data_IF_176847422999
#
_entry.id   IF_176847422999
#
_cell.length_a   1.000
_cell.length_b   1.000
_cell.length_c   1.000
_cell.angle_alpha   90.00
_cell.angle_beta   90.00
_cell.angle_gamma   90.00
#
_symmetry.space_group_name_H-M   'P 1'
#
loop_
_entity.id
_entity.type
_entity.pdbx_description
1 polymer ?
#
# COMPACT_ATOMS: atom_id res chain seq x y z
N UNK A 1 12.44 -17.69 9.02
CA UNK A 1 11.14 -16.21 8.93
C UNK A 1 10.79 -17.35 7.61
N UNK A 2 9.46 -17.28 7.09
CA UNK A 2 9.09 -17.70 5.91
C UNK A 2 9.22 -16.80 4.79
N UNK A 3 9.52 -17.21 3.57
CA UNK A 3 10.05 -16.74 2.30
C UNK A 3 8.97 -15.93 1.75
N UNK A 4 7.70 -15.62 2.11
CA UNK A 4 6.61 -15.16 1.97
C UNK A 4 6.91 -13.54 2.48
N UNK A 5 7.37 -13.53 3.50
CA UNK A 5 7.10 -12.24 4.12
C UNK A 5 8.33 -11.20 3.43
N UNK A 6 8.85 -11.58 2.64
CA UNK A 6 9.83 -10.75 1.32
C UNK A 6 8.93 -10.45 -0.04
N UNK A 7 8.83 -9.71 -0.36
CA UNK A 7 8.38 -9.32 -1.75
C UNK A 7 9.34 -9.74 -2.78
N UNK A 8 9.52 -10.27 -3.72
CA UNK A 8 10.42 -10.30 -4.83
C UNK A 8 10.33 -9.44 -5.57
N UNK A 9 11.74 -8.54 -5.57
CA UNK A 9 12.04 -7.65 -6.14
C UNK A 9 11.20 -7.23 -8.06
N UNK A 10 11.33 -8.26 -8.21
CA UNK A 10 10.63 -8.14 -9.89
C UNK A 10 9.50 -8.34 -9.91
N UNK A 11 8.32 -7.38 -8.65
CA UNK A 11 7.16 -7.41 -8.78
C UNK A 11 7.03 -6.02 -9.13
N UNK A 12 8.10 -5.21 -9.10
CA UNK A 12 8.27 -3.53 -8.64
C UNK A 12 7.66 -3.33 -10.51
N UNK A 13 6.26 -2.67 -10.68
CA UNK A 13 5.70 -2.18 -12.20
C UNK A 13 6.20 -0.66 -11.99
N UNK A 14 6.45 -0.31 -13.70
CA UNK A 14 6.91 1.19 -13.55
C UNK A 14 5.83 1.97 -13.14
N UNK A 15 4.67 1.68 -13.07
CA UNK A 15 3.17 2.37 -12.94
C UNK A 15 2.82 2.33 -11.74
N UNK A 16 3.05 1.34 -10.55
CA UNK A 16 3.11 1.55 -9.50
C UNK A 16 4.21 2.51 -8.77
N UNK A 17 5.52 1.99 -9.18
CA UNK A 17 6.80 2.65 -8.77
C UNK A 17 6.33 4.81 -9.22
N UNK A 18 5.87 4.60 -10.41
CA UNK A 18 5.64 6.28 -10.58
C UNK A 18 4.94 6.62 -9.53
N UNK A 19 3.78 6.11 -9.55
CA UNK A 19 2.71 6.48 -8.59
C UNK A 19 3.43 7.06 -7.20
N UNK A 20 4.42 6.22 -6.82
CA UNK A 20 4.78 6.47 -5.66
C UNK A 20 6.03 6.87 -5.36
N UNK A 21 6.71 7.48 -6.67
CA UNK A 21 7.47 8.36 -7.02
C UNK A 21 6.95 10.09 -6.73
N UNK A 22 5.80 9.73 -8.07
CA UNK A 22 4.89 11.60 -7.37
C UNK A 22 4.86 11.30 -6.34
N UNK A 23 3.96 10.26 -5.47
CA UNK A 23 4.04 10.70 -3.78
C UNK A 23 5.00 11.40 -3.22
N UNK A 24 5.99 11.14 -3.41
CA UNK A 24 7.75 11.46 -2.50
C UNK A 24 7.77 12.99 -3.18
N UNK A 25 8.01 13.21 -4.50
CA UNK A 25 8.26 14.38 -5.24
C UNK A 25 7.61 15.78 -4.72
N UNK A 26 8.42 17.15 -4.60
CA UNK A 26 7.30 17.97 -4.27
C UNK A 26 6.41 18.42 -6.08
N UNK A 27 5.13 18.96 -5.71
CA UNK A 27 4.78 18.77 -6.42
C UNK A 27 4.74 19.84 -7.81
N UNK A 28 5.67 20.76 -7.46
CA UNK A 28 5.90 21.83 -8.21
C UNK A 28 7.31 21.19 -9.48
N UNK A 29 7.60 19.81 -8.78
CA UNK A 29 8.74 19.18 -10.02
C UNK A 29 7.88 17.73 -10.50
N UNK A 30 6.59 17.92 -10.40
CA UNK A 30 6.14 16.71 -11.07
C UNK A 30 5.25 16.90 -12.58
N UNK A 31 5.00 18.37 -13.12
CA UNK A 31 4.70 18.86 -14.42
C UNK A 31 4.97 18.13 -15.23
N UNK A 32 6.55 17.69 -15.31
CA UNK A 32 7.13 17.18 -16.19
C UNK A 32 7.32 16.13 -16.63
N UNK A 33 6.75 15.03 -15.13
CA UNK A 33 6.83 13.81 -14.81
C UNK A 33 5.07 13.05 -14.67
N UNK A 34 4.16 13.77 -14.81
CA UNK A 34 2.81 12.95 -15.29
C UNK A 34 2.83 11.98 -15.94
N UNK A 35 3.55 11.88 -17.53
CA UNK A 35 3.89 10.28 -18.32
C UNK A 35 5.42 10.32 -18.32
N UNK A 36 5.57 9.14 -17.88
CA UNK A 36 7.00 8.89 -17.98
C UNK A 36 6.74 7.32 -19.12
N UNK A 37 7.63 7.62 -19.86
CA UNK A 37 7.92 6.51 -20.91
C UNK A 37 8.32 5.25 -20.20
N UNK A 38 8.16 4.35 -20.11
CA UNK A 38 8.08 3.01 -19.69
C UNK A 38 8.58 1.82 -20.67
N UNK A 39 8.44 2.41 -21.81
CA UNK A 39 9.14 1.55 -22.65
C UNK A 39 10.65 1.32 -22.42
N UNK A 40 11.05 -0.16 -22.62
CA UNK A 40 12.40 -0.25 -21.91
C UNK A 40 12.73 -0.54 -20.89
N UNK A 41 11.38 -0.06 -19.35
CA UNK A 41 12.15 -0.39 -18.29
C UNK A 41 10.89 -2.23 -17.89
N UNK A 42 12.22 -2.94 -18.02
CA UNK A 42 11.47 -4.19 -17.23
C UNK A 42 11.31 -4.32 -15.61
N UNK A 43 10.21 -4.79 -15.28
CA UNK A 43 9.61 -4.65 -13.59
C UNK A 43 11.03 -4.92 -12.96
N UNK A 44 11.24 -4.44 -11.71
CA UNK A 44 12.18 -4.50 -10.44
C UNK A 44 13.55 -3.57 -11.52
N UNK A 45 13.48 -3.06 -12.25
CA UNK A 45 14.18 -2.22 -12.65
C UNK A 45 14.57 -0.83 -12.14
N UNK A 46 13.99 -0.57 -10.87
CA UNK A 46 13.86 1.03 -10.25
C UNK A 46 14.45 2.02 -10.59
N UNK A 47 15.94 1.87 -10.15
CA UNK A 47 17.17 2.88 -10.58
C UNK A 47 16.83 3.03 -12.09
N UNK A 48 16.82 2.09 -12.97
CA UNK A 48 16.91 2.70 -14.02
C UNK A 48 15.41 3.49 -14.50
N UNK A 49 14.29 3.11 -13.95
CA UNK A 49 13.44 4.13 -13.92
C UNK A 49 13.37 5.49 -13.48
N UNK A 50 13.92 5.21 -11.94
CA UNK A 50 14.26 6.48 -11.49
C UNK A 50 15.57 7.35 -12.61
N UNK A 51 16.11 7.03 -12.77
CA UNK A 51 17.25 7.62 -13.84
C UNK A 51 16.41 8.20 -15.35
N UNK A 52 15.17 7.73 -15.49
CA UNK A 52 14.31 7.96 -16.88
C UNK A 52 13.88 9.56 -16.33
N UNK A 53 13.05 8.99 -14.71
CA UNK A 53 12.13 10.62 -14.54
C UNK A 53 13.73 11.72 -13.97
N UNK A 54 14.90 11.42 -14.01
CA UNK A 54 15.68 12.51 -13.72
C UNK A 54 16.04 13.23 -15.12
N UNK A 55 16.04 12.19 -16.13
CA UNK A 55 16.13 12.83 -17.35
C UNK A 55 15.01 13.57 -17.82
N UNK A 56 14.28 12.67 -17.86
CA UNK A 56 12.69 13.68 -18.13
C UNK A 56 12.89 15.23 -17.37
N UNK A 57 12.94 15.20 -15.98
CA UNK A 57 12.89 16.27 -15.21
C UNK A 57 13.38 17.43 -15.75
N UNK A 58 14.43 17.63 -16.48
CA UNK A 58 15.21 18.49 -17.03
C UNK A 58 16.32 18.56 -15.70
N UNK A 59 16.68 17.99 -14.70
CA UNK A 59 17.79 18.60 -13.88
C UNK A 59 16.96 18.66 -12.42
N UNK A 60 15.49 18.91 -12.76
CA UNK A 60 14.86 19.21 -11.19
C UNK A 60 15.19 18.24 -9.96
N UNK A 61 15.20 17.32 -10.68
CA UNK A 61 15.49 15.89 -9.22
C UNK A 61 16.69 16.01 -8.54
N UNK A 62 17.72 16.75 -9.01
CA UNK A 62 19.03 17.10 -8.33
C UNK A 62 18.95 16.92 -6.56
N UNK A 63 17.94 17.89 -6.43
CA UNK A 63 18.12 17.75 -4.87
C UNK A 63 17.87 16.81 -3.91
N UNK A 64 17.13 15.49 -4.41
CA UNK A 64 16.94 13.97 -4.05
C UNK A 64 18.13 13.58 -4.03
N UNK A 65 19.41 13.88 -4.49
CA UNK A 65 20.73 13.23 -4.81
C UNK A 65 20.63 12.38 -6.17
N UNK A 66 20.96 11.42 -5.92
CA UNK A 66 20.88 10.41 -7.11
C UNK A 66 19.88 9.65 -7.97
N UNK A 67 19.74 9.03 -8.83
CA UNK A 67 18.60 8.09 -9.21
C UNK A 67 18.33 6.96 -8.36
N UNK A 68 19.78 6.15 -8.00
CA UNK A 68 19.82 5.02 -6.80
C UNK A 68 19.49 6.00 -5.64
N UNK A 69 19.63 7.15 -4.91
CA UNK A 69 19.22 7.39 -3.55
C UNK A 69 18.09 7.62 -3.51
N UNK A 70 17.36 8.39 -4.32
CA UNK A 70 15.92 8.67 -4.88
C UNK A 70 15.10 7.42 -4.96
N UNK A 71 15.70 6.40 -5.59
CA UNK A 71 15.10 4.88 -5.38
C UNK A 71 14.76 4.12 -4.12
N UNK A 72 15.76 4.09 -3.36
CA UNK A 72 16.35 3.93 -1.95
C UNK A 72 15.44 4.72 -0.89
N UNK A 73 14.92 5.87 -1.43
CA UNK A 73 14.29 6.73 -0.12
C UNK A 73 12.70 6.58 -0.51
N UNK A 74 12.13 6.48 -1.83
CA UNK A 74 10.76 5.86 -2.17
C UNK A 74 10.29 4.66 -1.64
N UNK A 75 11.33 3.93 -2.18
CA UNK A 75 10.87 2.41 -0.97
C UNK A 75 10.78 2.31 0.47
N UNK A 76 11.60 3.18 1.19
CA UNK A 76 11.56 3.35 2.49
C UNK A 76 9.91 4.35 2.64
N UNK A 77 10.10 5.47 2.10
CA UNK A 77 8.69 6.10 2.16
C UNK A 77 7.23 5.59 1.41
N UNK A 78 7.35 4.77 0.53
CA UNK A 78 6.23 3.48 0.26
C UNK A 78 6.21 2.27 1.08
N UNK A 79 6.85 1.90 1.76
CA UNK A 79 6.59 0.79 2.83
C UNK A 79 5.65 0.72 3.93
N UNK A 80 4.27 1.11 3.78
CA UNK A 80 3.59 1.05 4.69
C UNK A 80 2.11 -0.07 4.65
N UNK A 81 0.97 -0.08 4.94
CA UNK A 81 -0.01 -1.29 5.23
C UNK A 81 -0.68 -0.18 4.13
N UNK A 82 -1.48 -0.95 3.37
CA UNK A 82 -2.31 -0.59 2.52
C UNK A 82 -2.31 0.72 1.76
N UNK A 83 -0.57 0.52 0.95
CA UNK A 83 -0.25 1.83 0.34
C UNK A 83 -0.63 2.44 -0.95
N UNK A 84 -1.19 1.00 -1.65
CA UNK A 84 -2.19 1.26 -2.77
C UNK A 84 -2.99 2.06 -2.86
N UNK A 85 -3.62 2.49 -1.58
CA UNK A 85 -5.08 2.96 -1.51
C UNK A 85 -4.44 3.95 -1.47
N UNK A 86 -3.39 4.68 -0.73
CA UNK A 86 -2.89 5.80 -0.68
C UNK A 86 -2.10 6.74 -1.89
N UNK A 87 -1.91 5.41 -2.76
CA UNK A 87 -1.09 6.01 -4.03
C UNK A 87 -2.27 6.20 -5.66
N UNK A 88 -3.57 5.32 -5.02
CA UNK A 88 -4.51 5.10 -5.73
C UNK A 88 -4.40 3.90 -7.14
N UNK A 89 -3.37 3.27 -6.77
CA UNK A 89 -3.39 2.17 -7.72
C UNK A 89 -3.73 0.70 -7.31
N UNK A 90 -5.03 0.58 -7.21
CA UNK A 90 -5.69 -0.28 -7.35
C UNK A 90 -6.06 -1.42 -8.13
N UNK A 91 -5.35 -1.37 -9.19
CA UNK A 91 -5.56 -1.83 -10.63
C UNK A 91 -3.88 -2.53 -10.66
N UNK A 92 -3.24 -2.28 -9.45
CA UNK A 92 -1.98 -3.14 -9.45
C UNK A 92 -1.82 -3.97 -8.97
N UNK A 93 -1.06 -5.10 -8.89
CA UNK A 93 -0.99 -6.17 -7.50
C UNK A 93 -0.16 -5.36 -6.28
N UNK A 94 -0.13 -6.17 -5.38
CA UNK A 94 0.93 -5.99 -3.81
C UNK A 94 2.39 -5.76 -4.55
N UNK A 95 3.09 -4.26 -4.41
CA UNK A 95 4.29 -4.54 -3.95
C UNK A 95 5.15 -3.95 -3.18
N UNK A 96 4.31 -4.41 -1.64
CA UNK A 96 5.02 -3.61 -0.52
C UNK A 96 4.92 -5.24 0.05
N UNK A 97 6.27 -5.29 1.07
CA UNK A 97 6.49 -6.69 2.03
C UNK A 97 4.97 -6.89 3.09
N UNK A 98 4.50 -7.52 3.31
CA UNK A 98 3.84 -7.75 4.82
C UNK A 98 4.70 -7.14 5.82
N UNK A 99 4.01 -6.71 6.76
CA UNK A 99 4.87 -5.95 7.99
C UNK A 99 4.63 -6.80 9.44
N UNK A 100 5.44 -7.18 9.85
CA UNK A 100 5.37 -8.09 10.84
C UNK A 100 5.89 -7.67 12.28
N UNK A 101 5.05 -7.22 13.08
CA UNK A 101 5.33 -6.31 14.29
C UNK A 101 5.74 -7.41 15.44
N UNK A 102 6.99 -6.62 16.11
CA UNK A 102 6.77 -7.93 17.22
C UNK A 102 6.01 -7.64 18.35
N UNK A 103 5.88 -8.37 19.54
CA UNK A 103 5.44 -8.10 20.85
C UNK A 103 6.11 -7.50 21.43
N UNK A 104 5.81 -6.39 22.55
CA UNK A 104 6.80 -5.85 23.43
C UNK A 104 7.11 -7.05 25.17
N UNK A 105 5.82 -7.73 25.19
CA UNK A 105 5.57 -8.83 26.10
C UNK A 105 6.08 -10.17 25.82
N UNK A 106 6.31 -10.15 24.54
CA UNK A 106 7.07 -11.67 24.58
C UNK A 106 7.65 -11.92 22.97
N UNK A 107 8.18 -12.89 22.64
CA UNK A 107 9.26 -13.16 21.50
C UNK A 107 7.58 -13.30 20.38
N UNK A 108 6.30 -12.96 20.47
CA UNK A 108 5.50 -13.43 19.18
C UNK A 108 5.44 -12.00 18.58
N UNK A 109 4.82 -12.55 17.52
CA UNK A 109 4.71 -11.52 16.16
C UNK A 109 3.51 -11.49 15.41
N UNK A 110 2.95 -10.25 15.28
CA UNK A 110 1.92 -10.09 14.76
C UNK A 110 1.67 -9.70 13.21
N UNK A 111 1.04 -9.36 13.14
CA UNK A 111 0.51 -9.00 11.33
C UNK A 111 -1.20 -8.60 11.26
N UNK A 112 -0.63 -6.94 10.68
CA UNK A 112 -1.84 -6.22 10.39
C UNK A 112 -3.07 -7.33 8.98
N UNK A 113 -4.19 -7.79 9.69
CA UNK A 113 -5.01 -8.09 9.05
C UNK A 113 -4.96 -8.13 7.39
N UNK A 114 -4.83 -7.03 7.40
CA UNK A 114 -5.03 -6.39 5.42
C UNK A 114 -3.54 -7.02 4.81
N UNK A 115 -2.17 -7.10 5.72
CA UNK A 115 -1.11 -7.45 5.11
C UNK A 115 -1.03 -8.94 5.10
N UNK A 116 -2.02 -9.81 5.33
CA UNK A 116 -2.40 -11.14 4.99
C UNK A 116 -2.55 -11.46 3.66
N UNK A 117 -3.11 -10.64 2.58
CA UNK A 117 -3.82 -10.46 1.53
C UNK A 117 -2.19 -10.43 0.76
N UNK A 118 -1.47 -9.60 1.08
CA UNK A 118 -0.05 -9.07 0.53
C UNK A 118 0.62 -10.91 0.54
N UNK A 119 0.76 -11.32 1.67
CA UNK A 119 1.37 -12.80 1.79
C UNK A 119 1.02 -13.54 1.37
N UNK A 120 -0.47 -13.92 1.21
CA UNK A 120 -1.17 -14.99 -0.28
C UNK A 120 -0.87 -14.40 -1.60
N UNK A 121 -0.63 -13.09 -2.13
CA UNK A 121 -0.30 -13.28 -3.34
C UNK A 121 1.34 -13.51 -3.14
N UNK A 122 1.65 -13.53 -2.63
CA UNK A 122 3.47 -14.24 -2.66
C UNK A 122 3.28 -15.65 -2.93
N UNK A 123 2.18 -16.26 -1.95
CA UNK A 123 2.37 -17.38 -1.93
C UNK A 123 2.40 -18.43 -3.22
N UNK A 124 0.81 -17.38 -3.48
CA UNK A 124 0.17 -17.68 -5.30
C UNK A 124 1.52 -17.57 -6.29
N UNK A 125 2.25 -16.37 -5.80
CA UNK A 125 3.37 -16.21 -6.98
C UNK A 125 4.37 -17.00 -6.92
N UNK A 126 5.25 -17.50 -6.16
CA UNK A 126 5.75 -18.55 -5.84
C UNK A 126 5.18 -20.11 -6.17
N UNK A 127 3.92 -20.19 -6.02
CA UNK A 127 3.41 -21.68 -6.96
C UNK A 127 3.18 -21.40 -8.37
N UNK A 128 3.31 -20.28 -8.67
CA UNK A 128 2.37 -20.89 -10.11
C UNK A 128 3.39 -19.90 -11.22
N UNK A 129 5.19 -20.19 -11.13
CA UNK A 129 5.88 -19.68 -12.11
C UNK A 129 6.27 -18.98 -12.07
N UNK A 130 7.77 -18.38 -12.00
CA UNK A 130 7.71 -16.82 -11.48
C UNK A 130 7.61 -16.27 -13.15
N UNK A 131 7.23 -16.05 -14.01
CA UNK A 131 7.00 -15.17 -15.64
C UNK A 131 5.82 -14.28 -16.19
N UNK A 132 4.54 -14.97 -14.42
CA UNK A 132 3.26 -14.43 -14.99
C UNK A 132 2.75 -12.76 -13.84
N UNK A 133 3.37 -11.95 -14.65
CA UNK A 133 3.05 -10.78 -13.69
C UNK A 133 1.78 -10.14 -13.69
N UNK A 134 1.34 -10.98 -15.35
CA UNK A 134 -0.51 -10.30 -15.36
C UNK A 134 -1.08 -11.21 -14.81
N UNK A 135 -0.93 -12.74 -14.15
CA UNK A 135 -1.55 -13.88 -13.79
C UNK A 135 -2.04 -13.26 -12.38
N UNK A 136 -0.47 -12.68 -11.77
CA UNK A 136 -0.41 -12.45 -10.18
C UNK A 136 -1.68 -10.96 -9.98
N UNK A 137 -1.15 -10.07 -11.41
CA UNK A 137 -2.14 -9.00 -11.27
C UNK A 137 -3.64 -9.23 -11.24
N UNK A 138 -4.32 -10.12 -11.87
CA UNK A 138 -5.76 -11.02 -11.96
C UNK A 138 -5.89 -11.11 -10.61
N UNK A 139 -5.20 -12.31 -9.71
CA UNK A 139 -5.66 -12.13 -8.60
C UNK A 139 -5.51 -11.52 -7.72
N UNK A 140 -4.50 -10.16 -7.48
CA UNK A 140 -4.69 -9.42 -6.83
C UNK A 140 -6.00 -8.40 -6.55
N UNK A 141 -6.74 -8.47 -7.78
CA UNK A 141 -8.36 -7.87 -7.76
C UNK A 141 -9.27 -8.21 -7.10
N UNK A 142 -8.85 -9.81 -6.64
CA UNK A 142 -9.95 -10.75 -6.02
C UNK A 142 -9.19 -10.58 -4.46
N UNK A 143 -8.29 -10.18 -4.17
CA UNK A 143 -7.26 -10.26 -2.83
C UNK A 143 -7.78 -8.94 -2.10
N UNK A 144 -8.15 -7.74 -2.96
CA UNK A 144 -8.14 -6.21 -2.66
C UNK A 144 -9.33 -6.45 -2.60
N UNK A 145 -10.68 -7.14 -3.08
CA UNK A 145 -12.05 -7.01 -2.74
C UNK A 145 -12.18 -7.76 -1.40
N UNK A 146 -11.40 -8.57 -1.33
CA UNK A 146 -11.41 -9.28 -0.06
C UNK A 146 -10.44 -7.83 0.96
N UNK A 147 -9.57 -7.63 1.01
CA UNK A 147 -9.34 -6.67 1.88
C UNK A 147 -9.86 -5.41 2.36
N UNK A 148 -10.76 -4.98 1.10
CA UNK A 148 -11.92 -3.81 1.36
C UNK A 148 -12.92 -4.09 2.41
N UNK A 149 -13.30 -4.99 2.77
CA UNK A 149 -13.88 -5.78 4.02
C UNK A 149 -13.30 -5.41 4.92
N UNK A 150 -12.28 -5.31 5.22
CA UNK A 150 -11.66 -4.73 6.01
C UNK A 150 -11.30 -3.32 6.42
N UNK A 151 -11.83 -2.65 5.55
CA UNK A 151 -11.27 -1.11 5.31
C UNK A 151 -11.82 -0.18 6.85
N UNK A 152 -12.94 -0.60 7.42
CA UNK A 152 -12.89 -0.37 9.15
C UNK A 152 -11.75 -1.07 10.07
N UNK A 153 -11.29 -1.68 9.51
CA UNK A 153 -10.61 -2.42 10.66
C UNK A 153 -9.50 -2.42 11.17
N UNK A 154 -8.72 -1.80 12.04
CA UNK A 154 -7.07 -1.85 12.40
C UNK A 154 -6.76 -2.96 13.32
N UNK A 155 -6.85 -4.34 12.98
CA UNK A 155 -6.57 -5.37 13.74
C UNK A 155 -5.84 -6.38 13.38
N UNK A 156 -4.63 -6.73 14.70
CA UNK A 156 -3.58 -7.60 14.19
C UNK A 156 -4.00 -9.10 14.52
N UNK A 157 -3.56 -10.05 14.10
CA UNK A 157 -3.70 -11.07 14.64
C UNK A 157 -2.01 -12.05 14.89
N UNK A 158 -1.93 -12.48 15.59
CA UNK A 158 -1.16 -13.41 16.15
C UNK A 158 -0.40 -14.79 14.38
N UNK A 159 0.70 -14.09 14.31
CA UNK A 159 1.66 -14.70 13.96
C UNK A 159 3.05 -15.25 13.40
N UNK A 160 2.83 -16.34 13.58
CA UNK A 160 4.19 -17.37 14.16
C UNK A 160 4.50 -18.08 12.46
N UNK A 161 5.49 -18.97 12.33
CA UNK A 161 5.88 -19.61 11.56
C UNK A 161 5.27 -20.86 11.49
N UNK A 162 4.57 -21.20 12.72
CA UNK A 162 3.90 -22.55 12.47
C UNK A 162 2.58 -21.98 11.67
N UNK A 163 1.94 -20.76 11.60
CA UNK A 163 0.52 -20.66 11.34
C UNK A 163 0.91 -19.93 9.48
N UNK A 164 2.05 -19.60 9.36
CA UNK A 164 2.71 -19.07 7.84
C UNK A 164 2.67 -20.49 7.23
N UNK A 165 3.13 -21.58 8.01
CA UNK A 165 3.55 -23.47 7.16
C UNK A 165 2.16 -23.73 7.12
N UNK A 166 1.61 -23.61 8.20
CA UNK A 166 -0.10 -24.27 8.27
C UNK A 166 -0.89 -23.37 6.35
N UNK A 167 -0.91 -22.07 6.37
CA UNK A 167 -1.38 -21.37 5.63
C UNK A 167 -0.67 -21.97 4.04
N UNK A 168 0.18 -22.14 3.92
CA UNK A 168 1.14 -22.33 2.92
C UNK A 168 0.96 -23.75 2.67
N UNK A 169 0.97 -24.96 3.73
CA UNK A 169 0.45 -26.25 3.42
C UNK A 169 -1.30 -26.33 2.32
N UNK A 170 -1.90 -25.52 2.98
CA UNK A 170 -3.47 -25.51 2.82
C UNK A 170 -3.38 -24.77 1.57
N UNK A 171 -3.10 -23.93 1.09
CA UNK A 171 -3.30 -23.04 0.34
C UNK A 171 -2.69 -23.99 -1.20
N UNK A 172 -1.73 -25.08 -1.11
CA UNK A 172 -0.28 -25.78 -1.92
C UNK A 172 -1.72 -26.81 -2.38
N UNK A 173 -2.34 -27.19 -0.75
CA UNK A 173 -2.84 -28.14 -1.36
C UNK A 173 -4.28 -28.38 -2.32
N UNK A 174 -4.99 -27.41 -1.63
CA UNK A 174 -5.78 -26.60 -2.74
C UNK A 174 -5.53 -26.15 -4.22
N UNK A 175 -4.15 -25.74 -4.25
CA UNK A 175 -3.42 -25.29 -5.79
C UNK A 175 -3.74 -26.70 -6.59
N UNK A 176 -3.38 -28.18 -5.74
CA UNK A 176 -2.96 -29.45 -6.13
C UNK A 176 -4.00 -30.08 -6.88
N UNK A 177 -5.30 -29.87 -6.06
CA UNK A 177 -6.29 -30.29 -6.70
C UNK A 177 -6.95 -30.29 -8.49
N UNK A 178 -6.94 -31.16 -9.27
CA UNK A 178 -7.18 -31.17 -10.32
C UNK A 178 -8.26 -31.10 -10.74
N UNK A 179 -9.38 -29.79 -10.64
CA UNK A 179 -10.62 -29.91 -10.87
C UNK A 179 -10.75 -30.22 -12.49
N UNK A 180 -10.27 -30.57 -13.29
CA UNK A 180 -10.66 -30.38 -14.90
C UNK A 180 -9.92 -31.72 -15.57
N UNK A 181 -10.92 -31.91 -16.17
CA UNK A 181 -10.60 -33.22 -17.35
C UNK A 181 -10.37 -32.61 -18.81
N UNK A 182 -9.34 -33.62 -19.17
CA UNK A 182 -9.25 -32.89 -20.75
C UNK A 182 -10.23 -32.53 -21.39
N UNK A 183 -11.58 -33.21 -21.15
CA UNK A 183 -12.31 -33.02 -21.94
C UNK A 183 -12.90 -31.24 -22.15
N UNK A 184 -13.22 -30.98 -20.74
CA UNK A 184 -13.41 -29.92 -19.95
C UNK A 184 -12.75 -28.35 -20.57
N UNK A 185 -11.14 -29.21 -20.31
CA UNK A 185 -10.09 -28.19 -21.48
C UNK A 185 -10.36 -27.69 -23.29
N UNK A 186 -10.40 -29.08 -23.46
CA UNK A 186 -10.95 -29.45 -24.76
C UNK A 186 -11.94 -27.84 -25.29
N UNK A 187 -13.08 -28.58 -24.54
CA UNK A 187 -14.30 -28.08 -24.39
C UNK A 187 -14.29 -26.24 -24.14
N UNK A 188 -13.52 -25.70 -23.73
CA UNK A 188 -12.86 -24.29 -23.19
C UNK A 188 -11.99 -23.27 -24.06
N UNK A 189 -11.16 -24.66 -24.74
CA UNK A 189 -10.17 -23.99 -25.74
C UNK A 189 -11.22 -23.89 -27.12
N UNK A 190 -11.89 -24.60 -27.25
CA UNK A 190 -13.16 -24.04 -28.30
C UNK A 190 -14.41 -23.17 -28.29
N UNK A 191 -14.82 -23.24 -26.85
CA UNK A 191 -15.24 -21.80 -26.31
C UNK A 191 -14.80 -20.45 -26.53
N UNK A 192 -13.54 -20.84 -25.93
CA UNK A 192 -12.41 -19.32 -26.34
C UNK A 192 -11.65 -18.69 -27.64
N UNK A 193 -12.15 -19.74 -28.66
CA UNK A 193 -11.38 -19.48 -29.79
C UNK A 193 -11.99 -18.38 -30.48
N UNK A 194 -13.99 -18.64 -30.09
CA UNK A 194 -14.90 -18.27 -31.06
C UNK A 194 -15.00 -16.80 -30.01
N UNK A 195 -14.61 -16.39 -29.04
CA UNK A 195 -14.52 -15.37 -28.70
C UNK A 195 -14.06 -13.80 -28.93
N UNK A 196 -14.61 -12.82 -28.95
CA UNK A 196 -13.25 -11.66 -29.31
C UNK A 196 -13.19 -11.26 -27.96
N UNK A 197 -11.77 -10.42 -27.71
CA UNK A 197 -11.37 -9.88 -26.73
C UNK A 197 -11.81 -9.40 -25.26
N UNK A 198 -13.23 -8.52 -25.95
CA UNK A 198 -13.95 -8.12 -24.64
C UNK A 198 -14.91 -9.04 -24.24
N UNK A 199 -15.44 -9.74 -25.26
CA UNK A 199 -16.24 -11.23 -24.53
C UNK A 199 -15.36 -12.37 -23.52
N UNK A 200 -14.14 -11.99 -23.91
CA UNK A 200 -13.08 -13.22 -23.10
C UNK A 200 -12.65 -12.32 -21.88
N UNK A 201 -12.94 -10.79 -22.15
CA UNK A 201 -12.47 -10.16 -21.01
C UNK A 201 -13.91 -10.08 -19.75
N UNK A 202 -14.81 -10.26 -20.24
CA UNK A 202 -16.17 -10.10 -19.38
C UNK A 202 -16.14 -11.63 -19.10
N UNK A 203 -15.53 -12.83 -19.60
CA UNK A 203 -15.64 -14.44 -19.15
C UNK A 203 -14.56 -14.36 -17.90
N UNK A 204 -13.85 -13.32 -18.13
CA UNK A 204 -12.71 -13.24 -16.89
C UNK A 204 -13.23 -12.70 -15.91
N UNK A 205 -14.23 -11.69 -15.69
CA UNK A 205 -14.47 -10.92 -14.96
C UNK A 205 -15.48 -12.18 -14.36
N UNK A 206 -16.28 -12.27 -14.56
CA UNK A 206 -17.48 -13.59 -14.12
C UNK A 206 -16.70 -14.75 -13.04
N UNK A 207 -15.74 -14.63 -13.22
CA UNK A 207 -15.03 -15.62 -12.28
C UNK A 207 -14.84 -15.04 -10.74
N UNK A 208 -14.96 -14.20 -10.80
CA UNK A 208 -14.92 -12.84 -9.69
C UNK A 208 -16.23 -12.28 -9.74
N UNK A 209 -17.50 -12.46 -9.09
CA UNK A 209 -18.34 -12.04 -9.16
C UNK A 209 -18.01 -10.95 -7.88
N UNK A 210 -17.28 -10.91 -7.02
CA UNK A 210 -17.17 -10.39 -5.61
C UNK A 210 -16.34 -8.91 -5.94
N UNK A 211 -15.83 -8.67 -7.00
CA UNK A 211 -14.87 -8.06 -7.58
C UNK A 211 -15.73 -6.66 -8.32
N UNK A 212 -16.11 -5.52 -7.36
CA UNK A 212 -16.69 -4.62 -7.86
C UNK A 212 -16.15 -3.68 -9.40
N UNK A 213 -15.79 -4.76 -10.57
CA UNK A 213 -15.33 -4.33 -12.00
C UNK A 213 -15.42 -2.75 -12.17
N UNK A 214 -16.94 -2.50 -12.30
CA UNK A 214 -17.36 -1.37 -12.49
C UNK A 214 -16.81 0.36 -11.53
N UNK A 215 -16.36 0.00 -10.52
CA UNK A 215 -16.10 0.79 -9.51
C UNK A 215 -15.60 2.37 -10.28
N UNK A 216 -13.93 1.69 -10.92
CA UNK A 216 -13.46 2.19 -11.08
C UNK A 216 -13.11 1.93 -12.70
N UNK A 217 -12.78 2.60 -13.77
CA UNK A 217 -12.98 2.37 -15.21
C UNK A 217 -11.20 1.74 -15.71
N UNK A 218 -10.15 2.36 -14.77
CA UNK A 218 -8.77 1.80 -14.84
C UNK A 218 -8.78 0.11 -14.76
N UNK A 219 -9.50 -0.43 -13.92
CA UNK A 219 -9.86 -1.66 -13.54
C UNK A 219 -9.98 -2.92 -14.58
N UNK A 220 -11.34 -2.34 -15.33
CA UNK A 220 -11.99 -2.67 -16.82
C UNK A 220 -10.51 -2.68 -17.73
N UNK A 221 -9.70 -1.26 -17.66
CA UNK A 221 -9.18 -1.12 -18.68
C UNK A 221 -7.63 -1.80 -18.33
N UNK A 222 -7.27 -2.17 -17.42
CA UNK A 222 -6.33 -2.87 -16.73
C UNK A 222 -6.22 -4.20 -17.12
N UNK A 223 -7.77 -4.93 -16.54
CA UNK A 223 -7.55 -6.48 -16.96
C UNK A 223 -7.88 -6.55 -18.52
N UNK A 224 -8.21 -6.26 -19.50
CA UNK A 224 -8.35 -5.99 -20.67
C UNK A 224 -6.76 -6.09 -21.43
N UNK A 225 -5.98 -5.02 -20.72
CA UNK A 225 -4.66 -4.92 -21.14
C UNK A 225 -3.90 -6.32 -20.72
N UNK A 226 -4.31 -6.75 -19.21
CA UNK A 226 -3.61 -7.56 -18.75
C UNK A 226 -3.87 -9.45 -20.15
N UNK A 227 -5.00 -9.29 -20.45
CA UNK A 227 -5.30 -10.11 -21.18
C UNK A 227 -5.19 -10.34 -22.82
N UNK A 228 -4.94 -8.73 -23.50
CA UNK A 228 -4.18 -8.49 -24.72
C UNK A 228 -3.00 -8.93 -25.21
N UNK A 229 -2.09 -8.56 -23.60
CA UNK A 229 -0.67 -8.78 -23.53
C UNK A 229 -0.14 -10.31 -23.34
N UNK A 230 -1.00 -10.90 -23.01
CA UNK A 230 -0.80 -12.64 -22.81
C UNK A 230 -1.70 -13.05 -24.82
N UNK A 231 -2.28 -12.28 -25.45
CA UNK A 231 -2.39 -12.62 -26.25
C UNK A 231 -1.42 -12.35 -27.25
N UNK A 232 -1.15 -10.81 -27.27
CA UNK A 232 0.21 -11.11 -27.89
C UNK A 232 1.66 -11.91 -27.94
N UNK A 233 1.88 -12.23 -26.90
CA UNK A 233 3.18 -13.27 -26.91
C UNK A 233 3.11 -14.43 -27.34
N UNK A 234 1.91 -14.74 -27.55
CA UNK A 234 1.85 -16.20 -27.81
C UNK A 234 1.72 -16.03 -29.74
N UNK A 235 1.91 -17.07 -30.72
CA UNK A 235 1.50 -17.37 -31.95
C UNK A 235 0.17 -17.66 -31.67
N UNK A 236 -0.92 -17.33 -33.02
CA UNK A 236 -2.25 -17.27 -33.01
C UNK A 236 -2.82 -18.43 -32.90
N UNK A 237 -2.20 -19.53 -33.09
CA UNK A 237 -2.55 -20.81 -33.18
C UNK A 237 -2.65 -21.33 -31.45
N UNK A 238 -1.92 -20.95 -30.74
CA UNK A 238 -1.62 -21.56 -29.43
C UNK A 238 -2.22 -20.43 -28.53
N UNK A 239 -3.09 -19.26 -28.98
CA UNK A 239 -3.75 -18.34 -28.05
C UNK A 239 -4.53 -19.32 -27.22
N UNK A 240 -5.71 -19.70 -28.13
CA UNK A 240 -6.82 -20.40 -27.35
C UNK A 240 -6.28 -21.48 -26.50
N UNK A 241 -5.11 -22.44 -26.36
CA UNK A 241 -4.79 -22.80 -25.61
C UNK A 241 -4.32 -22.84 -24.16
N UNK A 242 -3.81 -21.28 -24.58
CA UNK A 242 -2.96 -20.79 -23.26
C UNK A 242 -4.23 -19.88 -22.72
N UNK A 243 -4.93 -19.31 -23.27
CA UNK A 243 -6.51 -18.70 -22.66
C UNK A 243 -6.90 -19.84 -21.71
N UNK A 244 -7.44 -20.80 -22.79
CA UNK A 244 -7.71 -22.06 -21.55
C UNK A 244 -7.46 -22.00 -20.43
N UNK A 245 -5.99 -22.53 -20.56
CA UNK A 245 -5.48 -22.81 -19.21
C UNK A 245 -5.34 -21.80 -18.23
N UNK A 246 -5.09 -20.03 -18.72
CA UNK A 246 -5.02 -18.94 -17.87
C UNK A 246 -6.52 -19.17 -17.12
N UNK A 247 -7.55 -19.54 -17.93
CA UNK A 247 -9.16 -19.23 -17.41
C UNK A 247 -8.92 -20.22 -16.56
N UNK A 248 -8.73 -21.70 -16.63
CA UNK A 248 -8.85 -22.56 -15.67
C UNK A 248 -7.83 -22.65 -14.41
N UNK A 249 -6.71 -22.14 -14.34
CA UNK A 249 -5.87 -21.68 -13.38
C UNK A 249 -6.05 -20.71 -12.89
N UNK A 250 -6.54 -19.71 -13.61
CA UNK A 250 -7.24 -18.16 -12.39
C UNK A 250 -8.31 -18.97 -12.08
N UNK A 251 -9.66 -19.47 -12.20
CA UNK A 251 -10.86 -20.05 -11.18
C UNK A 251 -10.22 -20.78 -10.45
N UNK A 252 -9.41 -21.81 -10.50
CA UNK A 252 -8.98 -22.90 -9.38
C UNK A 252 -8.35 -22.07 -8.57
N UNK A 253 -7.50 -20.80 -8.84
CA UNK A 253 -6.42 -20.14 -7.63
C UNK A 253 -7.31 -19.34 -6.59
N UNK A 254 -8.76 -18.69 -7.68
CA UNK A 254 -9.61 -17.84 -6.61
C UNK A 254 -10.55 -18.72 -5.68
N UNK A 255 -10.59 -19.74 -6.27
CA UNK A 255 -11.55 -21.20 -5.32
C UNK A 255 -10.54 -21.12 -3.91
N UNK A 256 -9.40 -21.62 -4.39
CA UNK A 256 -8.28 -22.07 -3.49
C UNK A 256 -8.05 -20.90 -2.35
N UNK A 257 -8.13 -20.13 -2.83
CA UNK A 257 -7.97 -18.62 -1.82
C UNK A 257 -9.27 -18.30 -1.28
N UNK A 258 -10.16 -18.71 -1.63
CA UNK A 258 -11.51 -17.96 -1.02
C UNK A 258 -11.83 -19.32 0.02
N UNK A 259 -11.08 -20.38 -0.25
CA UNK A 259 -11.05 -22.30 0.46
C UNK A 259 -10.49 -21.26 1.97
N UNK A 260 -9.22 -21.11 1.54
CA UNK A 260 -8.42 -20.46 2.55
C UNK A 260 -8.81 -19.42 3.32
N UNK A 261 -9.94 -18.40 2.57
CA UNK A 261 -9.79 -17.20 3.83
C UNK A 261 -11.18 -17.84 4.16
N UNK A 262 -12.15 -18.24 3.98
CA UNK A 262 -13.19 -18.71 4.61
C UNK A 262 -13.06 -19.72 5.71
N UNK A 263 -12.03 -20.82 5.51
CA UNK A 263 -11.17 -21.46 6.79
C UNK A 263 -10.60 -20.99 7.96
N UNK A 264 -9.85 -19.72 7.87
CA UNK A 264 -9.31 -19.13 8.58
C UNK A 264 -10.14 -17.29 9.06
N UNK A 265 -11.50 -17.77 9.20
CA UNK A 265 -12.60 -16.52 9.51
C UNK A 265 -12.01 -15.28 10.46
N UNK A 266 -11.00 -15.91 12.08
CA UNK A 266 -10.33 -14.59 12.36
C UNK A 266 -9.04 -13.96 12.20
N UNK A 267 -8.53 -14.70 10.72
CA UNK A 267 -7.25 -13.69 10.43
C UNK A 267 -7.78 -12.83 8.68
N UNK A 268 -9.02 -13.17 8.38
CA UNK A 268 -9.62 -12.37 7.56
C UNK A 268 -10.62 -11.87 7.71
N UNK A 269 -11.53 -12.05 8.47
CA UNK A 269 -12.41 -11.10 9.08
C UNK A 269 -12.88 -9.91 9.74
N UNK A 270 -13.57 -9.52 9.90
CA UNK A 270 -13.50 -8.35 11.30
C UNK A 270 -13.71 -8.78 12.24
N UNK A 271 -13.37 -8.59 13.30
CA UNK A 271 -13.83 -9.13 14.61
C UNK A 271 -14.89 -8.69 15.29
N UNK A 272 -16.34 -9.57 15.59
CA UNK A 272 -17.74 -9.21 16.03
C UNK A 272 -17.81 -8.56 17.04
N UNK A 273 -16.75 -8.47 18.05
CA UNK A 273 -16.28 -7.83 18.91
C UNK A 273 -15.76 -6.54 18.88
N UNK A 274 -16.90 -5.63 18.94
CA UNK A 274 -16.68 -3.94 18.68
C UNK A 274 -15.89 -2.92 20.16
N UNK A 275 -15.73 -4.00 21.00
CA UNK A 275 -14.93 -3.17 22.49
C UNK A 275 -13.49 -3.92 22.54
N UNK A 276 -12.98 -3.18 22.58
CA UNK A 276 -11.41 -2.75 22.94
C UNK A 276 -10.42 -3.66 22.12
N UNK A 277 -9.39 -3.01 21.81
CA UNK A 277 -8.20 -3.80 20.99
C UNK A 277 -7.45 -4.27 21.57
N UNK A 278 -7.23 -6.05 21.35
CA UNK A 278 -6.53 -6.45 22.19
C UNK A 278 -5.03 -6.18 21.48
N UNK A 279 -4.51 -5.87 20.45
CA UNK A 279 -3.20 -5.44 20.17
C UNK A 279 -3.04 -3.98 19.81
N UNK A 280 -1.77 -3.14 20.58
CA UNK A 280 -2.16 -1.88 20.61
C UNK A 280 -0.78 -1.55 20.13
N UNK A 281 -0.48 -0.45 18.90
CA UNK A 281 0.53 -0.68 18.65
C UNK A 281 1.53 0.54 19.63
N UNK A 282 3.01 0.30 19.77
CA UNK A 282 3.73 1.26 20.55
C UNK A 282 4.66 1.49 19.33
N UNK A 283 5.03 2.78 19.43
CA UNK A 283 5.41 3.63 18.07
C UNK A 283 6.67 4.31 18.96
N UNK A 284 8.00 3.81 18.04
CA UNK A 284 9.00 4.07 18.08
C UNK A 284 9.50 5.24 17.34
N UNK A 285 10.22 6.54 17.79
CA UNK A 285 10.87 7.25 17.32
C UNK A 285 12.30 7.14 17.31
N UNK A 286 13.19 7.81 16.32
CA UNK A 286 15.16 7.60 16.24
C UNK A 286 15.24 8.31 17.59
N UNK A 287 14.91 8.93 19.05
CA UNK A 287 15.34 9.20 19.99
C UNK A 287 14.74 8.36 20.91
N UNK A 288 14.40 7.36 20.56
CA UNK A 288 14.15 6.09 20.89
C UNK A 288 12.45 6.05 22.28
N UNK A 289 12.41 7.41 22.28
CA UNK A 289 10.58 7.74 22.63
C UNK A 289 9.55 6.84 22.41
N UNK A 290 8.84 6.38 23.19
CA UNK A 290 8.38 5.45 23.14
C UNK A 290 6.71 6.43 22.99
N UNK A 291 5.49 6.16 22.34
CA UNK A 291 4.24 6.44 22.70
C UNK A 291 3.08 5.66 21.78
N UNK A 292 1.85 6.08 22.48
CA UNK A 292 0.65 5.11 22.23
C UNK A 292 -0.55 6.19 21.77
N UNK A 293 -1.01 5.32 19.89
CA UNK A 293 -2.30 6.45 20.14
C UNK A 293 -2.99 6.03 20.87
N UNK A 294 -3.76 7.06 21.40
CA UNK A 294 -5.16 7.37 22.61
C UNK A 294 -6.30 6.53 21.80
N UNK A 295 -6.21 6.91 20.28
CA UNK A 295 -7.74 6.76 20.16
C UNK A 295 -7.39 4.94 19.56
N UNK A 296 -6.08 3.85 19.65
CA UNK A 296 -5.92 2.60 20.11
C UNK A 296 -6.10 2.74 20.90
N UNK A 297 -5.83 3.10 22.33
CA UNK A 297 -5.72 2.73 23.35
C UNK A 297 -7.17 2.70 23.99
N UNK A 298 -8.08 3.37 22.93
CA UNK A 298 -9.26 3.72 24.39
C UNK A 298 -10.69 3.11 23.25
N UNK A 299 -9.83 2.73 21.87
CA UNK A 299 -10.92 2.44 20.81
C UNK A 299 -12.07 3.18 20.45
N UNK A 300 -11.94 4.38 20.89
CA UNK A 300 -13.01 5.28 20.65
C UNK A 300 -12.17 6.88 19.45
N UNK A 301 -12.46 6.80 18.19
CA UNK A 301 -12.09 7.96 17.87
C UNK A 301 -12.31 9.14 18.15
N UNK A 302 -12.13 9.95 19.03
CA UNK A 302 -12.17 11.62 19.71
C UNK A 302 -13.35 11.80 18.23
N UNK A 303 -14.68 12.29 18.04
CA UNK A 303 -15.30 12.81 17.43
C UNK A 303 -15.26 14.40 17.65
N UNK A 304 -15.33 14.70 18.82
CA UNK A 304 -15.93 15.95 19.45
C UNK A 304 -14.69 17.21 19.37
N UNK A 305 -13.90 17.36 18.79
CA UNK A 305 -13.07 18.14 18.93
C UNK A 305 -13.00 18.86 17.10
N UNK A 306 -13.27 20.38 17.21
CA UNK A 306 -12.78 20.70 15.64
C UNK A 306 -11.81 19.96 14.77
N UNK A 307 -10.76 19.30 15.82
CA UNK A 307 -9.34 19.04 14.62
C UNK A 307 -10.27 17.48 14.07
N UNK A 308 -10.81 17.64 13.69
CA UNK A 308 -10.53 15.74 13.18
C UNK A 308 -9.58 15.18 12.32
N UNK A 309 -8.69 16.07 12.15
CA UNK A 309 -7.69 15.48 11.43
C UNK A 309 -6.00 15.59 12.19
N UNK A 310 -6.38 15.36 13.19
CA UNK A 310 -4.98 15.23 14.78
C UNK A 310 -5.73 13.92 15.40
N UNK A 311 -4.95 12.99 15.60
CA UNK A 311 -4.78 11.90 16.57
C UNK A 311 -3.64 12.41 17.85
N UNK A 312 -4.19 11.75 18.83
CA UNK A 312 -3.43 12.55 19.89
C UNK A 312 -2.77 11.13 20.36
N UNK A 313 -1.17 11.32 21.02
CA UNK A 313 -1.26 10.13 21.65
C UNK A 313 -0.63 10.42 23.10
N UNK A 314 0.16 9.61 23.98
CA UNK A 314 0.35 9.30 24.81
C UNK A 314 1.91 8.24 25.33
N UNK A 315 2.77 9.18 26.14
CA UNK A 315 4.00 8.53 26.60
C UNK A 315 3.27 6.91 27.14
N UNK A 316 4.26 5.84 26.24
CA UNK A 316 3.70 4.40 27.17
C UNK A 316 4.39 4.71 28.54
N UNK A 317 5.12 5.10 29.38
CA UNK A 317 5.62 5.28 30.16
C UNK A 317 3.81 5.68 31.19
N UNK A 318 3.37 6.60 31.08
CA UNK A 318 1.64 7.09 31.46
C UNK A 318 1.12 5.55 31.38
N UNK A 319 0.91 4.90 30.57
CA UNK A 319 -0.15 3.67 30.28
C UNK A 319 -0.31 3.03 31.43
N UNK A 320 -0.95 2.72 31.67
CA UNK A 320 -1.22 1.55 32.68
C UNK A 320 -1.32 0.33 32.13
N UNK A 321 -0.14 -0.54 32.31
CA UNK A 321 -0.60 -1.80 31.66
C UNK A 321 -1.28 -2.57 32.30
N UNK A 322 -2.84 -2.94 30.96
CA UNK A 322 -3.61 -3.82 32.02
C UNK A 322 -3.10 -5.27 30.81
N UNK A 323 -3.60 -6.95 31.54
CA UNK A 323 -3.27 -7.90 31.17
C UNK A 323 -4.07 -8.40 30.17
N UNK A 324 -4.86 -7.67 29.70
CA UNK A 324 -5.46 -8.18 28.40
C UNK A 324 -5.41 -7.26 27.12
N UNK A 325 -3.98 -6.25 26.87
CA UNK A 325 -3.64 -5.88 25.74
C UNK A 325 -2.54 -6.13 25.56
N UNK A 326 -2.22 -6.53 24.26
CA UNK A 326 -0.97 -6.85 23.64
C UNK A 326 -0.66 -5.45 23.28
N UNK A 327 1.19 -5.60 23.46
CA UNK A 327 1.33 -3.49 22.92
C UNK A 327 3.08 -4.70 21.63
N UNK A 328 2.89 -4.15 20.54
CA UNK A 328 3.64 -4.24 19.40
C UNK A 328 4.25 -3.06 19.21
N UNK A 329 5.29 -3.53 18.80
CA UNK A 329 6.62 -2.09 18.17
C UNK A 329 6.35 -2.05 16.75
N UNK A 330 5.37 -0.63 16.96
CA UNK A 330 5.60 -0.21 15.22
C UNK A 330 6.96 0.87 15.36
N UNK A 331 7.76 0.68 14.39
CA UNK A 331 8.94 1.83 14.26
C UNK A 331 8.64 3.07 13.18
N UNK A 332 8.72 4.34 13.91
CA UNK A 332 8.32 5.05 12.59
C UNK A 332 9.36 5.38 11.51
N UNK A 333 9.58 5.44 10.73
CA UNK A 333 10.19 5.02 9.63
C UNK A 333 10.27 6.39 8.76
N UNK A 334 10.91 6.80 8.37
CA UNK A 334 11.63 8.67 7.80
C UNK A 334 12.62 8.48 6.33
N UNK A 335 11.82 8.35 4.93
CA UNK A 335 12.94 8.92 4.63
C UNK A 335 13.71 10.37 4.19
N UNK A 336 14.59 10.44 3.62
CA UNK A 336 15.21 12.28 3.81
C UNK A 336 14.17 13.54 3.74
N UNK A 337 13.42 13.38 2.50
CA UNK A 337 12.43 14.13 2.27
C UNK A 337 10.86 14.25 2.91
N UNK A 338 10.45 12.84 2.67
CA UNK A 338 9.16 12.91 3.38
C UNK A 338 9.24 11.42 4.33
N UNK A 339 7.79 11.62 5.47
CA UNK A 339 7.40 10.37 6.28
C UNK A 339 7.04 9.47 5.28
N UNK A 340 7.03 8.40 6.15
CA UNK A 340 6.34 7.12 5.84
C UNK A 340 5.01 7.35 6.22
N UNK A 341 3.84 7.33 5.30
CA UNK A 341 2.44 7.08 5.70
C UNK A 341 2.42 5.97 6.84
N UNK A 342 1.48 6.18 8.03
CA UNK A 342 1.49 5.30 8.81
C UNK A 342 -0.67 5.04 9.03
N UNK A 343 -1.19 3.66 8.50
CA UNK A 343 -2.73 3.84 8.36
C UNK A 343 -3.09 3.98 9.92
N UNK A 344 -4.15 4.67 10.12
CA UNK A 344 -4.41 5.65 11.36
C UNK A 344 -5.45 4.03 11.72
N UNK A 345 -6.42 4.56 13.30
CA UNK A 345 -7.08 3.53 13.56
C UNK A 345 -8.44 3.89 13.23
N UNK A 346 -8.87 4.97 12.53
CA UNK A 346 -10.04 5.46 12.31
C UNK A 346 -10.85 4.48 11.10
N UNK A 347 -12.09 4.41 11.29
CA UNK A 347 -12.76 3.84 10.24
C UNK A 347 -12.66 4.16 8.97
N UNK A 348 -11.92 5.19 8.65
CA UNK A 348 -11.30 5.86 7.06
C UNK A 348 -10.23 4.98 6.23
N UNK A 349 -9.91 5.04 5.30
CA UNK A 349 -8.87 5.06 4.40
C UNK A 349 -7.80 6.23 4.79
N UNK A 350 -7.79 6.75 6.34
CA UNK A 350 -6.77 7.57 6.70
C UNK A 350 -5.16 7.11 6.72
N UNK A 351 -4.55 7.84 6.45
CA UNK A 351 -3.17 7.82 6.47
C UNK A 351 -2.56 9.12 7.70
N UNK A 352 -1.87 9.21 7.94
CA UNK A 352 -0.95 9.87 9.33
C UNK A 352 0.25 9.79 8.76
N UNK A 353 0.81 11.14 9.53
CA UNK A 353 2.07 11.08 9.61
C UNK A 353 2.43 12.01 10.64
N UNK A 354 3.48 12.14 11.17
CA UNK A 354 3.79 12.81 13.00
C UNK A 354 3.47 14.42 12.61
N UNK A 355 3.36 15.10 13.42
CA UNK A 355 3.10 16.54 13.32
C UNK A 355 4.24 17.28 13.02
N UNK A 356 5.48 16.77 13.80
CA UNK A 356 6.44 17.22 13.32
C UNK A 356 6.75 17.30 12.31
N UNK A 357 7.19 15.72 11.34
CA UNK A 357 7.33 15.25 9.87
C UNK A 357 6.60 16.20 9.08
N UNK A 358 5.25 16.57 9.60
CA UNK A 358 4.55 17.42 8.51
C UNK A 358 4.74 18.91 8.53
N UNK A 359 5.52 19.39 10.01
CA UNK A 359 6.21 20.60 9.85
C UNK A 359 7.36 20.63 8.70
N UNK A 360 7.91 19.88 8.78
CA UNK A 360 9.66 19.42 8.18
C UNK A 360 8.97 19.05 6.45
N UNK A 361 8.14 18.93 6.42
CA UNK A 361 7.55 18.68 4.97
C UNK A 361 7.10 19.94 4.47
N UNK A 362 6.18 20.50 5.06
CA UNK A 362 5.38 22.03 5.07
C UNK A 362 7.11 22.81 4.49
N UNK A 363 7.98 23.06 5.47
CA UNK A 363 9.08 23.80 5.31
C UNK A 363 9.90 23.57 3.81
N UNK A 364 10.23 22.03 3.45
CA UNK A 364 10.69 21.74 2.04
C UNK A 364 10.14 22.33 0.87
N UNK A 365 8.48 22.19 1.29
CA UNK A 365 7.63 22.99 -0.08
C UNK A 365 7.62 24.08 -0.16
N UNK A 366 7.89 24.88 0.64
CA UNK A 366 8.16 26.42 0.92
C UNK A 366 9.32 26.86 0.42
N UNK A 367 10.95 26.02 1.27
CA UNK A 367 11.90 26.30 0.62
C UNK A 367 11.84 26.01 -0.76
N UNK A 368 11.77 24.54 -1.09
CA UNK A 368 12.26 24.10 -2.21
C UNK A 368 11.37 24.23 -3.52
N UNK A 369 10.37 24.30 -3.41
CA UNK A 369 8.71 23.65 -4.08
C UNK A 369 8.36 25.42 -4.21
N UNK A 370 8.02 26.25 -3.52
CA UNK A 370 7.48 27.82 -3.74
C UNK A 370 8.81 28.29 -4.42
N UNK A 371 10.08 28.06 -3.36
CA UNK A 371 11.26 28.86 -3.14
C UNK A 371 10.83 30.14 -3.10
N UNK A 372 9.82 30.34 -1.66
CA UNK A 372 9.83 31.46 -0.80
C UNK A 372 10.79 32.49 -1.25
N UNK A 373 12.30 32.52 -0.49
CA UNK A 373 13.26 33.26 -0.51
C UNK A 373 13.74 33.98 -1.75
N UNK A 374 13.38 33.31 -2.79
CA UNK A 374 14.04 33.70 -4.37
C UNK A 374 12.76 34.66 -4.91
N UNK A 375 11.54 34.53 -3.76
CA UNK A 375 10.71 35.02 -4.81
C UNK A 375 10.24 36.49 -3.70
N UNK A 376 11.04 36.68 -2.35
CA UNK A 376 11.06 37.59 -1.79
C UNK A 376 12.41 38.52 -1.78
N UNK A 377 11.61 40.09 -2.32
CA UNK A 377 12.65 41.10 -2.27
C UNK A 377 12.82 41.46 -0.78
N UNK A 378 14.27 40.55 0.17
CA UNK A 378 14.72 41.06 1.21
C UNK A 378 14.62 42.63 1.68
N UNK A 379 15.21 43.51 0.87
CA UNK A 379 15.36 45.08 1.12
C UNK A 379 14.24 45.89 1.65
N UNK A 380 13.20 45.38 1.15
CA UNK A 380 11.89 45.57 1.41
C UNK A 380 10.97 45.43 2.52
N UNK A 381 11.54 44.14 2.78
CA UNK A 381 10.24 43.54 4.04
C UNK A 381 10.37 43.86 5.30
N UNK A 382 9.22 44.01 5.46
CA UNK A 382 8.78 44.35 7.13
C UNK A 382 7.93 43.27 8.17
N UNK A 383 7.70 43.01 9.18
CA UNK A 383 6.61 42.39 9.46
C UNK A 383 5.15 42.03 9.34
N UNK A 384 4.73 42.78 8.92
CA UNK A 384 3.80 43.00 8.11
C UNK A 384 4.00 42.53 6.74
N UNK A 385 4.73 43.24 5.90
CA UNK A 385 4.61 42.29 4.97
C UNK A 385 5.39 40.76 4.61
N UNK A 386 5.85 40.67 6.18
CA UNK A 386 6.26 39.26 6.20
C UNK A 386 5.26 38.48 6.12
N UNK A 387 4.26 38.48 7.06
CA UNK A 387 2.64 38.14 7.27
C UNK A 387 1.58 38.03 5.98
N UNK A 388 1.69 39.21 5.27
CA UNK A 388 0.94 39.24 4.24
C UNK A 388 1.71 38.22 2.82
N UNK A 389 2.95 37.91 2.71
CA UNK A 389 3.64 37.69 2.08
C UNK A 389 3.83 35.93 2.06
N UNK A 390 4.18 35.70 3.01
CA UNK A 390 4.09 33.89 3.82
C UNK A 390 2.43 33.28 3.87
N UNK A 391 1.46 34.24 4.39
CA UNK A 391 0.26 33.62 4.74
C UNK A 391 -0.66 32.85 3.74
N UNK A 392 -0.73 33.35 2.65
CA UNK A 392 -1.03 32.85 1.39
C UNK A 392 -0.69 32.03 0.53
N UNK A 393 1.20 31.85 0.43
CA UNK A 393 1.96 30.34 0.04
C UNK A 393 1.48 29.32 1.54
N UNK A 394 1.89 29.76 2.49
CA UNK A 394 1.64 28.67 3.50
C UNK A 394 0.13 28.18 3.14
N UNK A 395 -1.09 29.19 3.69
CA UNK A 395 -2.44 28.71 2.90
C UNK A 395 -2.47 27.61 1.87
N UNK A 396 -1.80 28.14 0.50
CA UNK A 396 -1.52 27.44 -0.43
C UNK A 396 -1.00 25.85 -0.36
N UNK A 397 0.00 25.86 0.37
CA UNK A 397 1.00 24.67 0.59
C UNK A 397 -0.08 23.73 1.35
N UNK A 398 -0.58 24.21 2.50
CA UNK A 398 -1.76 23.43 3.73
C UNK A 398 -2.86 22.87 2.80
N UNK A 399 -3.45 23.93 1.90
CA UNK A 399 -5.06 23.09 1.36
C UNK A 399 -4.41 22.39 0.09
N UNK A 400 -3.29 22.13 -0.56
CA UNK A 400 -2.39 21.21 -1.23
C UNK A 400 -2.60 20.14 -0.65
N UNK A 401 -1.86 19.88 0.48
CA UNK A 401 -1.43 19.00 1.85
C UNK A 401 -2.88 18.44 2.14
N UNK A 402 -3.87 19.30 2.64
CA UNK A 402 -4.97 18.91 3.16
C UNK A 402 -6.20 18.14 2.91
N UNK A 403 -5.87 17.42 1.18
CA UNK A 403 -6.77 16.66 0.49
C UNK A 403 -6.91 15.13 0.87
N UNK A 404 -5.85 14.73 1.44
CA UNK A 404 -5.70 13.34 2.40
C UNK A 404 -5.20 13.11 3.12
N UNK A 405 -3.85 13.54 3.83
CA UNK A 405 -2.97 13.28 4.62
C UNK A 405 -3.62 14.31 6.22
N UNK A 406 -3.71 13.50 7.20
CA UNK A 406 -3.80 13.51 8.89
C UNK A 406 -2.95 13.65 9.43
N UNK A 407 -2.72 13.95 10.87
CA UNK A 407 -1.46 14.57 11.56
C UNK A 407 -1.86 14.08 13.08
N UNK A 408 -0.52 13.32 13.46
CA UNK A 408 -0.23 12.80 15.36
C UNK A 408 0.60 13.62 15.62
N UNK A 409 -0.37 14.11 16.94
CA UNK A 409 0.57 15.02 17.86
C UNK A 409 0.86 14.39 18.92
N UNK A 410 1.90 14.60 18.78
CA UNK A 410 2.84 14.03 20.58
C UNK A 410 2.04 15.21 21.50
N UNK A 411 1.78 14.48 23.02
CA UNK A 411 1.13 15.13 23.76
C UNK A 411 2.66 15.95 24.88
N UNK A 412 2.99 16.86 24.60
CA UNK A 412 3.89 17.23 26.02
C UNK A 412 3.20 17.05 26.84
N UNK A 413 3.98 16.39 27.94
CA UNK A 413 3.52 16.51 29.60
C UNK A 413 3.67 18.19 29.59
N UNK A 414 2.66 18.65 29.73
CA UNK A 414 2.62 20.21 30.26
C UNK A 414 2.90 19.25 31.90
N UNK A 415 4.16 19.52 32.31
CA UNK A 415 4.89 20.22 33.91
C UNK A 415 4.12 21.38 33.53
N UNK A 416 2.66 21.61 34.23
CA UNK A 416 2.47 22.55 35.24
C UNK A 416 2.27 22.46 36.34
N UNK A 417 3.23 21.76 37.03
CA UNK A 417 2.91 21.71 39.05
C UNK A 417 4.43 22.73 38.95
N UNK A 418 4.65 23.16 39.22
CA UNK A 418 5.14 24.15 39.43
C UNK A 418 4.72 26.01 40.39
#
# INVERSE_FOLDING_TARGET
MSKFVEIPYQLATPMYLHAESLGYILEEFRADLEVVDNEDVDNGQNVKFMQKMFDKSGYKLRMYGSAQELAENVRIFSNFSQNHTYFNVEEEHYQKAPILYKSLKSNEKYILKSDLFVFLQNMVLEFTHPNRWNYVSLIAYCLKAQEDKLTECLEFVKFNEEVADDLEKKLKHELKKKPFTNVIFEQLEVELSRLNMDQMTEKFKNLAPKVNWDSNIWKSIRIHSLLTDLNEIWPIREIPRVMAATFMRYGLTLRSLQDVIDENPKMFRPSDTKTVPTVVRVFEDEDRSRYVMKAELSGEVETDTGDSQILHTMSMESVIETKDIEFILHRITRAKHRAAPIKGPNKSKSFYILAVDAFFELMKDLIFGIKIYQKVQWNSMNLESFDNFFYPEIVSVVSRANRETMYINHSFISDSEY
#
